data_IF_401866252812
#
_entry.id   IF_401866252812
#
_cell.length_a   1.000
_cell.length_b   1.000
_cell.length_c   1.000
_cell.angle_alpha   90.00
_cell.angle_beta   90.00
_cell.angle_gamma   90.00
#
_symmetry.space_group_name_H-M   'P 1'
#
loop_
_entity.id
_entity.type
_entity.pdbx_description
1 polymer ?
#
# COMPACT_ATOMS: atom_id res chain seq x y z
N UNK A 1 34.73 10.84 28.43
CA UNK A 1 34.17 10.82 26.70
C UNK A 1 34.37 9.52 25.54
N UNK A 2 35.31 9.19 25.82
CA UNK A 2 35.39 7.94 24.28
C UNK A 2 34.11 6.93 24.76
N UNK A 3 33.94 6.47 25.79
CA UNK A 3 32.60 5.36 26.25
C UNK A 3 31.20 5.64 25.95
N UNK A 4 31.01 6.83 25.91
CA UNK A 4 29.69 7.80 25.12
C UNK A 4 29.74 7.83 23.93
N UNK A 5 30.66 8.24 23.42
CA UNK A 5 31.44 8.36 22.10
C UNK A 5 30.44 6.95 21.06
N UNK A 6 31.32 5.99 21.90
CA UNK A 6 31.29 4.65 21.36
C UNK A 6 29.48 4.18 21.30
N UNK A 7 29.12 4.39 22.28
CA UNK A 7 27.60 4.22 22.43
C UNK A 7 26.64 5.00 21.18
N UNK A 8 27.35 5.89 21.19
CA UNK A 8 26.34 6.99 20.26
C UNK A 8 26.99 6.69 18.88
N UNK A 9 28.07 6.07 18.50
CA UNK A 9 28.65 5.40 17.12
C UNK A 9 27.47 4.01 16.70
N UNK A 10 27.11 3.38 17.91
CA UNK A 10 27.03 1.78 18.03
C UNK A 10 25.10 2.34 17.60
N UNK A 11 24.34 2.95 18.29
CA UNK A 11 23.02 3.64 17.70
C UNK A 11 22.86 3.55 16.77
N UNK A 12 23.61 4.94 15.89
CA UNK A 12 23.59 5.32 14.82
C UNK A 12 23.34 4.01 13.56
N UNK A 13 25.03 2.95 13.64
CA UNK A 13 24.80 1.69 12.90
C UNK A 13 23.30 0.91 13.10
N UNK A 14 22.95 0.90 14.19
CA UNK A 14 22.01 -0.07 14.21
C UNK A 14 20.15 1.05 13.55
N UNK A 15 20.11 1.89 13.13
CA UNK A 15 19.04 2.80 12.55
C UNK A 15 18.98 2.52 11.25
N UNK A 16 20.82 2.57 10.82
CA UNK A 16 20.78 2.49 8.93
C UNK A 16 20.34 1.17 8.51
N UNK A 17 20.19 -0.14 9.79
CA UNK A 17 19.83 -1.51 9.07
C UNK A 17 18.54 -1.76 9.58
N UNK A 18 17.78 -1.20 9.95
CA UNK A 18 16.05 -1.26 10.21
C UNK A 18 15.55 -0.63 8.58
N UNK A 19 16.40 -0.15 7.48
CA UNK A 19 15.26 0.14 6.43
C UNK A 19 14.84 -0.98 5.86
N UNK A 20 13.37 -1.28 6.09
CA UNK A 20 12.85 -2.26 5.81
C UNK A 20 12.52 -2.25 4.42
N UNK A 21 12.90 -3.49 3.47
CA UNK A 21 12.55 -2.92 2.21
C UNK A 21 11.15 -3.02 2.16
N UNK A 22 10.32 -2.11 1.78
CA UNK A 22 8.89 -2.12 1.26
C UNK A 22 8.61 -2.82 0.04
N UNK A 23 8.18 -3.93 0.00
CA UNK A 23 7.92 -4.75 -0.91
C UNK A 23 6.73 -3.88 -2.15
N UNK A 24 6.44 -3.70 -3.33
CA UNK A 24 5.46 -2.70 -4.33
C UNK A 24 4.45 -4.30 -3.73
N UNK A 25 3.04 -3.37 -3.92
CA UNK A 25 1.79 -3.84 -3.15
C UNK A 25 1.56 -4.65 -4.18
N UNK A 26 1.05 -5.71 -4.52
CA UNK A 26 0.14 -6.35 -5.68
C UNK A 26 -1.19 -5.88 -5.90
N UNK A 27 -1.38 -5.67 -7.08
CA UNK A 27 -2.55 -5.16 -7.70
C UNK A 27 -3.46 -6.14 -8.07
N UNK A 28 -4.50 -5.99 -7.30
CA UNK A 28 -5.74 -7.26 -8.16
C UNK A 28 -6.74 -6.06 -8.93
N UNK A 29 -6.71 -6.82 -9.97
CA UNK A 29 -7.86 -6.47 -11.01
C UNK A 29 -8.78 -7.05 -11.11
N UNK A 30 -9.64 -6.15 -10.76
CA UNK A 30 -11.45 -6.75 -11.61
C UNK A 30 -12.28 -6.25 -12.16
N UNK A 31 -12.67 -7.15 -12.81
CA UNK A 31 -13.29 -6.83 -14.31
C UNK A 31 -14.95 -6.78 -14.00
N UNK A 32 -16.09 -5.39 -13.90
CA UNK A 32 -16.92 -5.59 -13.82
C UNK A 32 -17.78 -4.42 -14.92
N UNK A 33 -19.03 -4.03 -14.37
CA UNK A 33 -20.10 -3.09 -15.12
C UNK A 33 -19.52 -2.06 -15.07
N UNK A 34 -19.76 -0.84 -15.69
CA UNK A 34 -19.35 0.42 -15.75
C UNK A 34 -20.14 1.16 -14.45
N UNK A 35 -21.79 0.75 -14.27
CA UNK A 35 -22.63 1.35 -13.33
C UNK A 35 -21.85 1.43 -11.79
N UNK A 36 -21.04 0.22 -11.69
CA UNK A 36 -20.35 -0.19 -10.29
C UNK A 36 -18.84 0.72 -10.12
N UNK A 37 -18.32 0.65 -11.44
CA UNK A 37 -16.93 1.79 -11.09
C UNK A 37 -17.22 3.36 -10.92
N UNK A 38 -18.56 3.84 -11.77
CA UNK A 38 -18.68 4.82 -11.75
C UNK A 38 -18.50 5.74 -10.35
N UNK A 39 -18.00 6.99 -10.29
CA UNK A 39 -17.70 7.41 -9.12
C UNK A 39 -19.19 7.97 -8.71
N UNK A 40 -20.22 7.71 -9.27
CA UNK A 40 -21.33 7.54 -8.24
C UNK A 40 -22.00 6.24 -7.28
N UNK A 41 -21.08 5.12 -7.99
CA UNK A 41 -20.98 3.58 -7.78
C UNK A 41 -20.70 3.56 -6.47
N UNK A 42 -21.16 2.36 -6.26
CA UNK A 42 -20.23 1.52 -5.30
C UNK A 42 -18.81 1.50 -5.12
N UNK A 43 -18.27 1.34 -6.37
CA UNK A 43 -16.59 0.75 -6.20
C UNK A 43 -15.58 1.91 -5.82
N UNK A 44 -15.75 3.11 -5.52
CA UNK A 44 -14.65 3.92 -4.76
C UNK A 44 -15.12 3.92 -3.40
N UNK A 45 -16.08 3.14 -2.33
CA UNK A 45 -16.30 3.09 -1.29
C UNK A 45 -15.76 1.93 -1.21
N UNK A 46 -16.27 0.61 -1.92
CA UNK A 46 -15.43 -0.70 -1.97
C UNK A 46 -13.75 -0.63 -2.04
N UNK A 47 -13.49 -0.35 -2.72
CA UNK A 47 -11.75 0.04 -3.11
C UNK A 47 -11.66 0.56 -1.60
N UNK A 48 -11.29 1.75 -1.32
CA UNK A 48 -10.90 2.11 0.65
C UNK A 48 -10.92 1.64 1.16
N UNK A 49 -12.17 0.76 1.05
CA UNK A 49 -12.80 -0.07 2.18
C UNK A 49 -11.60 -1.38 2.08
N UNK A 50 -11.65 -1.96 0.78
CA UNK A 50 -10.71 -3.14 1.25
C UNK A 50 -9.43 -3.01 1.06
N UNK A 51 -8.84 -1.57 0.23
CA UNK A 51 -7.22 -1.82 0.20
C UNK A 51 -6.59 -1.51 1.80
N UNK A 52 -7.66 -0.70 2.71
CA UNK A 52 -7.14 -1.18 4.29
C UNK A 52 -6.99 -2.15 4.60
N UNK A 53 -7.54 -3.42 4.30
CA UNK A 53 -7.37 -4.34 4.57
C UNK A 53 -6.79 -5.50 3.85
N UNK A 54 -6.38 -5.31 2.61
CA UNK A 54 -5.64 -6.71 1.64
C UNK A 54 -4.48 -6.32 1.28
N UNK A 55 -3.67 -4.93 2.00
CA UNK A 55 -2.34 -4.59 1.81
C UNK A 55 -1.88 -4.53 -0.29
N UNK A 56 -3.00 -4.56 -1.05
CA UNK A 56 -3.20 -4.29 -2.13
C UNK A 56 -3.55 -2.88 -2.86
N UNK A 57 -3.21 -3.26 -4.01
CA UNK A 57 -3.93 -2.09 -5.12
C UNK A 57 -4.93 -2.40 -5.51
N UNK A 58 -6.36 -2.17 -5.40
CA UNK A 58 -7.53 -2.67 -6.26
C UNK A 58 -7.99 -2.04 -7.34
N UNK A 59 -7.67 -2.49 -8.37
CA UNK A 59 -7.91 -1.76 -9.62
C UNK A 59 -9.65 -2.13 -10.34
N UNK A 60 -10.30 -1.48 -10.49
CA UNK A 60 -11.72 -1.73 -10.89
C UNK A 60 -11.98 -1.18 -12.54
N UNK A 61 -11.89 -2.48 -13.10
CA UNK A 61 -12.14 -1.86 -14.74
C UNK A 61 -13.71 -2.38 -14.81
N UNK A 62 -14.56 -0.85 -15.34
CA UNK A 62 -15.58 -1.17 -15.95
C UNK A 62 -15.30 -1.75 -17.27
N UNK A 63 -16.63 -2.80 -17.78
CA UNK A 63 -16.83 -3.26 -19.08
C UNK A 63 -17.90 -2.35 -19.65
N UNK A 64 -17.96 -1.73 -20.67
CA UNK A 64 -18.79 -1.52 -21.59
C UNK A 64 -20.13 -2.06 -21.47
N UNK A 65 -21.32 -1.95 -20.94
CA UNK A 65 -22.65 -3.27 -21.32
C UNK A 65 -23.38 -2.63 -22.36
N UNK A 66 -22.38 -2.74 -23.68
CA UNK A 66 -22.04 -3.48 -25.05
C UNK A 66 -22.45 -1.66 -25.78
#
# INVERSE_FOLDING_TARGET
MSFLQKLLFSSILAILFAFNAQAAKPTLTVYTYDSFTSDWGPGPKVKEAFEKQCNCTLELVGLEDG
#
